data_IF_690124453547
#
_entry.id   IF_690124453547
#
_cell.length_a   1.000
_cell.length_b   1.000
_cell.length_c   1.000
_cell.angle_alpha   90.00
_cell.angle_beta   90.00
_cell.angle_gamma   90.00
#
_symmetry.space_group_name_H-M   'P 1'
#
loop_
_entity.id
_entity.type
_entity.pdbx_description
1 polymer ?
#
# COMPACT_ATOMS: atom_id res chain seq x y z
N UNK A 1 -5.60 3.94 -18.10
CA UNK A 1 -6.12 3.73 -16.87
C UNK A 1 -4.61 3.07 -15.91
N UNK A 2 -4.20 3.60 -14.99
CA UNK A 2 -2.82 3.59 -14.00
C UNK A 2 -3.00 2.24 -13.41
N UNK A 3 -2.50 0.93 -13.96
CA UNK A 3 -2.95 -0.28 -13.08
C UNK A 3 -1.24 -0.78 -12.20
N UNK A 4 -1.80 -1.74 -11.48
CA UNK A 4 -0.68 -2.36 -10.88
C UNK A 4 -1.32 -3.16 -9.19
N UNK A 5 0.02 -4.84 -9.71
CA UNK A 5 -0.18 -5.97 -8.64
C UNK A 5 0.00 -5.46 -7.77
N UNK A 6 -0.93 -6.02 -5.83
CA UNK A 6 -0.05 -5.51 -4.95
C UNK A 6 -0.89 -6.44 -3.69
N UNK A 7 -0.64 -6.46 -2.86
CA UNK A 7 -0.99 -7.80 -1.41
C UNK A 7 -1.91 -6.51 -1.10
N UNK A 8 -2.68 -6.59 -0.51
CA UNK A 8 -3.62 -5.43 0.44
C UNK A 8 -3.37 -5.89 1.83
N UNK A 9 -2.90 -4.85 2.58
CA UNK A 9 -2.19 -5.30 4.05
C UNK A 9 -3.54 -4.79 4.98
N UNK A 10 -4.85 -4.46 4.80
CA UNK A 10 -5.84 -4.11 5.38
C UNK A 10 -5.61 -2.96 6.66
N UNK A 11 -6.68 -2.38 6.82
CA UNK A 11 -6.37 -1.44 7.83
C UNK A 11 -6.49 -2.35 9.10
N UNK A 12 -4.79 -1.87 10.40
CA UNK A 12 -4.34 -2.43 10.79
C UNK A 12 -4.11 -1.05 12.65
N UNK A 13 -4.59 -1.69 12.72
CA UNK A 13 -4.45 -0.37 14.01
C UNK A 13 -3.63 0.24 14.87
N UNK A 14 -2.11 -0.53 14.68
CA UNK A 14 -0.91 0.17 14.53
C UNK A 14 -0.17 0.99 13.68
N UNK A 15 -1.36 0.79 12.49
CA UNK A 15 -1.13 1.98 11.23
C UNK A 15 -2.01 3.19 11.99
N UNK A 16 -2.92 2.98 11.90
CA UNK A 16 -3.99 4.04 12.37
C UNK A 16 -3.55 4.80 13.52
N UNK A 17 -3.16 4.49 14.29
CA UNK A 17 -2.45 5.04 15.78
C UNK A 17 -1.26 5.89 15.25
N UNK A 18 -0.73 5.15 14.60
CA UNK A 18 0.73 5.89 13.96
C UNK A 18 0.40 7.23 12.91
N UNK A 19 -0.89 6.76 12.30
CA UNK A 19 -1.33 8.24 11.39
C UNK A 19 -1.80 9.31 12.08
N UNK A 20 -2.89 9.17 12.92
CA UNK A 20 -3.20 9.70 14.37
C UNK A 20 -2.49 10.86 15.10
N UNK A 21 -0.91 10.03 15.19
CA UNK A 21 -0.10 10.67 15.39
C UNK A 21 0.92 11.48 14.38
N UNK A 22 0.77 11.46 13.32
CA UNK A 22 1.67 12.05 12.49
C UNK A 22 0.55 13.12 11.52
N UNK A 23 -0.85 13.06 11.87
CA UNK A 23 -1.70 14.15 11.23
C UNK A 23 -1.39 15.31 12.63
N UNK A 24 -1.30 15.02 14.04
CA UNK A 24 -0.78 16.13 15.13
C UNK A 24 0.41 17.04 14.54
N UNK A 25 1.38 16.58 13.74
CA UNK A 25 2.23 17.11 13.01
C UNK A 25 1.99 18.48 12.15
N UNK A 26 2.20 19.55 12.23
CA UNK A 26 1.70 20.70 11.56
C UNK A 26 2.35 20.79 10.24
N UNK A 27 2.17 20.86 8.95
CA UNK A 27 2.83 20.85 7.41
C UNK A 27 1.37 20.12 6.80
N UNK A 28 1.87 19.91 5.26
CA UNK A 28 1.41 19.65 3.88
C UNK A 28 1.63 18.26 3.79
N UNK A 29 1.24 17.23 5.32
CA UNK A 29 1.14 15.96 4.86
C UNK A 29 -0.04 15.15 4.32
N UNK A 30 0.38 14.65 4.03
CA UNK A 30 -1.01 13.50 2.76
C UNK A 30 -1.13 12.13 3.13
N UNK A 31 -1.70 11.85 3.94
CA UNK A 31 -1.77 10.42 4.61
C UNK A 31 -2.70 9.10 3.42
N UNK A 32 -2.35 8.63 3.33
CA UNK A 32 -2.69 7.30 2.53
C UNK A 32 -3.81 6.42 3.46
N UNK A 33 -4.58 6.63 2.77
CA UNK A 33 -6.37 5.96 4.01
C UNK A 33 -5.85 4.66 4.45
N UNK A 34 -5.91 4.26 5.39
CA UNK A 34 -5.71 3.47 6.33
C UNK A 34 -6.53 1.58 5.51
N UNK A 35 -7.60 2.09 4.50
CA UNK A 35 -8.02 0.85 3.44
C UNK A 35 -7.23 0.88 2.34
N UNK A 36 -6.11 1.20 1.84
CA UNK A 36 -5.67 1.92 0.72
C UNK A 36 -4.10 1.08 0.70
N UNK A 37 -3.72 0.61 2.11
CA UNK A 37 -2.27 0.35 2.30
C UNK A 37 -2.39 -0.89 1.72
N UNK A 38 -1.43 -0.73 1.07
CA UNK A 38 -1.17 -2.20 0.07
C UNK A 38 0.84 -2.13 -0.26
N UNK A 39 0.73 -3.19 -0.68
CA UNK A 39 2.46 -3.76 -1.16
C UNK A 39 2.60 -3.72 -2.44
N UNK A 40 2.84 -3.04 -3.11
CA UNK A 40 3.25 -2.65 -4.46
C UNK A 40 4.30 -4.06 -5.18
N UNK A 41 3.47 -4.80 -5.74
CA UNK A 41 4.71 -5.81 -6.05
C UNK A 41 5.20 -5.69 -7.33
N UNK A 42 4.16 -4.84 -8.35
CA UNK A 42 4.44 -4.56 -9.65
C UNK A 42 4.10 -3.61 -10.08
N UNK A 43 4.22 -2.35 -10.70
CA UNK A 43 3.75 -1.35 -11.50
C UNK A 43 3.55 -1.96 -12.95
N UNK A 44 2.18 -1.83 -13.84
CA UNK A 44 2.15 -2.33 -14.92
C UNK A 44 1.54 -0.84 -16.25
N UNK A 45 1.55 -0.08 -15.36
CA UNK A 45 1.43 1.72 -15.81
C UNK A 45 0.32 1.68 -16.47
N UNK A 46 -0.26 2.28 -17.76
CA UNK A 46 -1.26 2.51 -18.53
C UNK A 46 -1.72 1.64 -18.98
N UNK A 47 -2.85 1.08 -19.02
CA UNK A 47 -3.67 -0.51 -19.48
C UNK A 47 -4.46 -0.30 -19.88
N UNK A 48 -5.23 -1.19 -20.18
CA UNK A 48 -6.32 -1.08 -21.33
C UNK A 48 -7.01 -2.05 -20.34
N UNK A 49 -8.69 -1.29 -20.26
CA UNK A 49 -9.80 -2.58 -20.01
C UNK A 49 -9.65 -4.22 -20.16
N UNK A 50 -9.36 -3.92 -21.73
CA UNK A 50 -9.66 -5.43 -22.73
C UNK A 50 -8.47 -6.10 -22.36
N UNK A 51 -7.49 -6.28 -21.54
CA UNK A 51 -6.44 -6.47 -21.18
C UNK A 51 -6.31 -7.59 -19.43
N UNK A 52 -7.47 -6.71 -18.60
CA UNK A 52 -7.96 -7.04 -17.91
C UNK A 52 -7.91 -8.82 -17.51
N UNK A 53 -8.61 -9.28 -18.31
CA UNK A 53 -8.92 -10.73 -18.41
C UNK A 53 -7.86 -11.78 -18.40
N UNK A 54 -6.40 -11.25 -19.57
CA UNK A 54 -5.24 -11.75 -19.36
C UNK A 54 -4.88 -11.46 -18.62
N UNK A 55 -4.24 -10.58 -17.43
CA UNK A 55 -3.78 -9.75 -16.81
C UNK A 55 -4.16 -11.20 -15.69
N UNK A 56 -5.64 -11.51 -15.23
CA UNK A 56 -6.01 -12.29 -14.31
C UNK A 56 -5.91 -13.41 -14.33
N UNK A 57 -5.45 -14.37 -15.83
CA UNK A 57 -4.98 -15.62 -16.39
C UNK A 57 -3.42 -15.72 -15.94
N UNK A 58 -2.53 -14.57 -15.95
CA UNK A 58 -1.22 -14.84 -15.63
C UNK A 58 -1.09 -14.45 -14.09
N UNK A 59 -1.65 -13.96 -13.25
CA UNK A 59 -1.99 -13.49 -11.98
C UNK A 59 -2.39 -15.20 -11.33
N UNK A 60 -2.74 -15.59 -11.98
CA UNK A 60 -4.28 -17.23 -11.44
C UNK A 60 -2.34 -18.31 -11.72
N UNK A 61 -1.96 -17.94 -12.68
CA UNK A 61 -0.74 -18.69 -13.40
C UNK A 61 0.34 -18.59 -12.44
N UNK A 62 0.91 -17.32 -12.06
CA UNK A 62 2.08 -17.23 -11.57
C UNK A 62 1.51 -17.54 -9.72
N UNK A 63 0.56 -18.35 -8.87
CA UNK A 63 0.10 -18.18 -7.81
C UNK A 63 -0.30 -19.97 -7.83
N UNK A 64 -0.65 -20.42 -8.82
CA UNK A 64 -0.62 -21.77 -9.00
C UNK A 64 -0.33 -22.65 -7.81
N UNK A 65 0.98 -22.25 -7.82
CA UNK A 65 1.63 -23.27 -6.35
C UNK A 65 2.29 -22.60 -5.40
N UNK A 66 1.57 -21.43 -5.22
CA UNK A 66 2.16 -20.93 -3.82
C UNK A 66 0.92 -20.69 -2.75
N UNK A 67 0.82 -21.66 -1.83
CA UNK A 67 -0.26 -21.52 -0.78
C UNK A 67 0.41 -20.11 0.18
N UNK A 68 -0.70 -19.68 1.01
CA UNK A 68 -0.71 -18.54 1.67
C UNK A 68 0.52 -18.41 3.08
N UNK A 69 0.95 -17.39 3.11
CA UNK A 69 2.36 -17.51 4.05
C UNK A 69 2.80 -16.18 4.78
N UNK A 70 3.37 -16.40 5.77
CA UNK A 70 3.61 -15.27 6.10
C UNK A 70 4.99 -14.77 5.99
N UNK A 71 5.43 -13.32 5.83
CA UNK A 71 6.62 -12.90 5.35
C UNK A 71 6.87 -11.88 6.00
N UNK A 72 8.40 -11.79 6.64
CA UNK A 72 9.15 -10.40 7.20
C UNK A 72 9.98 -9.71 5.57
N UNK A 73 9.51 -8.30 5.19
CA UNK A 73 10.25 -7.59 4.11
C UNK A 73 11.17 -7.54 4.30
N UNK A 74 12.50 -8.41 3.21
CA UNK A 74 13.36 -8.30 3.28
C UNK A 74 14.44 -8.12 2.06
N UNK A 75 13.38 -7.88 1.12
CA UNK A 75 13.46 -6.92 0.24
C UNK A 75 13.55 -5.45 0.35
N UNK A 76 13.81 -4.49 -0.39
CA UNK A 76 12.82 -3.02 -0.28
C UNK A 76 11.67 -2.84 -0.28
N UNK A 77 10.47 -3.81 -0.21
CA UNK A 77 8.86 -3.51 -0.57
C UNK A 77 8.86 -2.37 0.67
N UNK A 78 8.60 -1.36 0.25
CA UNK A 78 8.09 -0.08 1.33
C UNK A 78 6.74 0.02 1.50
N UNK A 79 5.65 0.37 2.46
CA UNK A 79 4.09 0.48 2.01
C UNK A 79 4.17 1.99 2.60
N UNK A 80 3.67 2.79 1.77
CA UNK A 80 3.48 4.03 1.69
C UNK A 80 2.05 4.62 2.75
N UNK A 81 2.44 5.50 3.75
CA UNK A 81 1.58 5.59 4.86
C UNK A 81 1.62 7.23 4.77
N UNK A 82 2.45 7.99 4.11
CA UNK A 82 2.10 9.40 4.15
C UNK A 82 2.95 9.66 2.84
N UNK A 83 2.36 11.19 2.28
CA UNK A 83 3.89 12.11 1.43
C UNK A 83 3.72 13.37 1.53
N UNK A 84 4.46 13.73 2.51
CA UNK A 84 5.04 14.86 3.05
C UNK A 84 5.63 15.68 2.00
N UNK A 85 4.76 17.06 1.89
CA UNK A 85 5.19 18.16 0.60
C UNK A 85 6.27 19.28 1.84
N UNK A 86 5.61 19.52 3.03
CA UNK A 86 6.45 20.40 4.06
C UNK A 86 5.95 20.40 5.54
N UNK A 87 6.69 20.43 6.13
CA UNK A 87 6.50 20.53 7.68
C UNK A 87 6.98 21.49 7.83
N UNK A 88 5.96 22.33 8.99
CA UNK A 88 6.23 23.64 9.76
C UNK A 88 7.21 23.54 10.48
N UNK A 89 7.77 22.49 11.63
CA UNK A 89 8.17 21.81 12.53
C UNK A 89 9.25 20.96 12.05
N UNK A 90 10.68 20.47 12.25
CA UNK A 90 11.29 19.54 12.20
C UNK A 90 11.70 18.65 12.40
N UNK A 91 11.36 19.53 14.14
CA UNK A 91 12.06 18.74 15.46
C UNK A 91 11.03 17.61 15.53
N UNK A 92 9.44 17.94 15.62
CA UNK A 92 8.86 17.52 15.53
C UNK A 92 8.74 15.64 14.72
N UNK A 93 8.85 16.50 13.57
CA UNK A 93 8.28 15.07 12.34
C UNK A 93 10.37 14.13 12.94
N UNK A 94 11.39 15.12 13.47
CA UNK A 94 12.70 14.16 13.65
C UNK A 94 11.92 13.10 15.04
N UNK A 95 11.15 13.63 15.91
CA UNK A 95 10.54 12.62 17.22
C UNK A 95 9.91 11.33 16.75
N UNK A 96 8.70 12.11 15.72
CA UNK A 96 8.23 11.22 15.29
C UNK A 96 8.80 9.85 14.39
N UNK A 97 9.94 10.21 13.63
CA UNK A 97 10.59 9.09 13.10
C UNK A 97 11.34 8.48 13.75
N UNK A 98 11.89 8.81 14.51
CA UNK A 98 12.81 8.21 15.93
C UNK A 98 12.39 7.21 16.69
N UNK A 99 10.73 7.60 17.07
CA UNK A 99 9.64 6.82 17.88
C UNK A 99 9.67 5.69 16.60
N UNK A 100 9.04 5.71 15.57
CA UNK A 100 9.05 4.50 14.65
C UNK A 100 9.86 3.84 14.26
N UNK A 101 10.93 4.54 14.12
CA UNK A 101 12.44 3.72 13.15
C UNK A 101 12.42 2.04 13.46
N UNK A 102 11.89 1.78 14.80
CA UNK A 102 12.00 0.02 14.87
C UNK A 102 10.60 -0.41 15.19
N UNK A 103 9.92 0.05 15.02
CA UNK A 103 8.31 -0.24 15.66
C UNK A 103 7.90 -1.52 14.58
N UNK A 104 7.69 -2.43 15.49
CA UNK A 104 6.46 -3.13 14.61
C UNK A 104 5.42 -3.34 14.25
N UNK A 105 4.86 -3.36 13.39
CA UNK A 105 3.40 -3.39 12.64
C UNK A 105 2.90 -4.87 12.37
N UNK A 106 3.26 -5.51 13.43
CA UNK A 106 3.06 -6.64 12.64
C UNK A 106 3.29 -8.24 11.79
N UNK A 107 3.12 -8.87 11.49
CA UNK A 107 3.02 -10.12 10.42
C UNK A 107 2.19 -9.93 9.62
N UNK A 108 2.50 -9.59 8.36
CA UNK A 108 1.46 -9.71 7.39
C UNK A 108 1.10 -11.14 6.74
N UNK A 109 -0.40 -11.96 6.67
CA UNK A 109 -0.72 -13.40 6.25
C UNK A 109 -0.98 -12.88 4.82
N UNK A 110 -0.32 -12.84 4.18
CA UNK A 110 -0.61 -13.23 2.23
C UNK A 110 -1.54 -14.16 1.76
N UNK A 111 -2.53 -14.04 1.59
CA UNK A 111 -3.86 -14.79 1.06
C UNK A 111 -4.00 -14.46 -0.13
N UNK A 112 -3.71 -13.47 -0.78
CA UNK A 112 -4.48 -13.10 -2.34
C UNK A 112 -3.70 -12.16 -2.41
N UNK A 113 -3.57 -12.16 -4.10
CA UNK A 113 -2.93 -10.81 -4.87
C UNK A 113 -3.85 -10.12 -5.68
N UNK A 114 -3.92 -8.86 -5.76
CA UNK A 114 -4.88 -7.86 -6.30
C UNK A 114 -4.30 -7.24 -7.76
N UNK A 115 -5.08 -7.26 -8.48
CA UNK A 115 -5.12 -5.98 -9.08
C UNK A 115 -5.82 -4.70 -9.28
N UNK A 116 -5.26 -3.54 -8.55
CA UNK A 116 -5.61 -2.44 -8.78
C UNK A 116 -5.77 -1.05 -9.73
N UNK A 117 -6.72 -0.43 -10.44
CA UNK A 117 -6.43 0.54 -10.54
C UNK A 117 -6.53 1.97 -9.97
N UNK A 118 -5.53 2.69 -10.21
CA UNK A 118 -5.34 3.99 -10.10
C UNK A 118 -5.92 4.85 -10.67
N UNK A 119 -6.95 5.85 -10.21
CA UNK A 119 -7.24 7.17 -10.70
C UNK A 119 -6.81 8.31 -10.32
N UNK A 120 -6.33 9.70 -10.92
CA UNK A 120 -5.88 10.81 -10.57
C UNK A 120 -6.95 11.44 -10.47
N UNK A 121 -7.50 11.73 -9.02
CA UNK A 121 -8.42 13.28 -9.21
C UNK A 121 -7.73 14.45 -8.59
N UNK A 122 -8.31 15.47 -8.19
CA UNK A 122 -8.07 16.85 -7.59
C UNK A 122 -7.83 16.23 -6.19
N UNK A 123 -8.72 15.76 -5.72
CA UNK A 123 -8.77 15.45 -3.69
C UNK A 123 -7.57 14.43 -3.37
N UNK A 124 -7.41 13.40 -5.00
CA UNK A 124 -6.10 12.39 -4.63
C UNK A 124 -6.04 11.46 -5.73
N UNK A 125 -5.52 10.15 -5.46
CA UNK A 125 -5.48 9.21 -6.32
C UNK A 125 -6.90 8.59 -5.48
N UNK A 126 -7.95 8.02 -6.31
CA UNK A 126 -8.74 6.58 -5.62
C UNK A 126 -8.27 5.33 -6.17
N UNK A 127 -8.22 5.08 -5.46
CA UNK A 127 -7.73 3.28 -5.47
C UNK A 127 -9.37 2.06 -6.04
N UNK A 128 -9.10 1.18 -6.62
CA UNK A 128 -10.06 0.31 -6.77
C UNK A 128 -9.34 -1.01 -6.92
N UNK A 129 -9.95 -2.00 -5.97
CA UNK A 129 -9.69 -3.34 -6.47
C UNK A 129 -10.35 -4.29 -7.93
N UNK A 130 -10.06 -4.63 -8.85
CA UNK A 130 -10.28 -4.74 -9.92
C UNK A 130 -10.71 -6.32 -9.97
N UNK A 131 -9.48 -6.77 -9.52
CA UNK A 131 -9.77 -8.70 -9.65
C UNK A 131 -8.66 -9.04 -8.75
N UNK A 132 -9.18 -9.67 -7.83
CA UNK A 132 -8.22 -10.72 -6.50
C UNK A 132 -7.68 -12.35 -7.14
N UNK A 133 -6.94 -12.82 -6.67
CA UNK A 133 -6.97 -14.21 -7.15
C UNK A 133 -5.86 -14.49 -5.79
N UNK A 134 -6.52 -15.10 -5.10
CA UNK A 134 -5.92 -16.22 -3.76
C UNK A 134 -4.66 -17.18 -4.58
N UNK A 135 -4.11 -17.15 -3.01
CA UNK A 135 -3.05 -18.35 -3.07
C UNK A 135 -3.28 -19.54 -2.78
#
# INVERSE_FOLDING_TARGET
>A
MRMFIAIDIGEREEIVDMEKKLEKIEGKIKLVEPWNVHLTLKFLGETKEEIIPEIKKVMEKSVEDISPFSCNLTFTPHITIARVKNVKEKKEMKSFLQEYANASFGVLNVNSIVLKKSELRKEGPIYETIEEVKL
#
